data_IF_836654713127
#
_entry.id   IF_836654713127
#
_cell.length_a   1.000
_cell.length_b   1.000
_cell.length_c   1.000
_cell.angle_alpha   90.00
_cell.angle_beta   90.00
_cell.angle_gamma   90.00
#
_symmetry.space_group_name_H-M   'P 1'
#
loop_
_entity.id
_entity.type
_entity.pdbx_description
1 polymer ?
#
# COMPACT_ATOMS: atom_id res chain seq x y z
N UNK A 1 -7.83 -6.43 -21.72
CA UNK A 1 -6.57 -7.42 -21.05
C UNK A 1 -5.02 -6.94 -20.34
N UNK A 2 -4.67 -5.19 -21.10
CA UNK A 2 -3.36 -5.08 -20.25
C UNK A 2 -3.81 -4.55 -19.64
N UNK A 3 -5.17 -3.84 -18.80
CA UNK A 3 -5.63 -3.32 -17.18
C UNK A 3 -4.83 -4.09 -15.95
N UNK A 4 -4.45 -5.13 -15.80
CA UNK A 4 -4.29 -6.54 -15.20
C UNK A 4 -3.10 -6.39 -14.56
N UNK A 5 -2.40 -6.00 -15.41
CA UNK A 5 -0.67 -6.45 -15.21
C UNK A 5 -0.02 -5.08 -14.16
N UNK A 6 -0.51 -4.18 -14.37
CA UNK A 6 0.05 -3.38 -13.26
C UNK A 6 -0.25 -3.39 -11.75
N UNK A 7 -1.47 -4.11 -11.51
CA UNK A 7 -2.15 -4.40 -10.04
C UNK A 7 -1.53 -6.04 -9.50
N UNK A 8 -1.39 -6.68 -10.79
CA UNK A 8 -0.35 -7.95 -10.21
C UNK A 8 1.34 -8.23 -9.82
N UNK A 9 1.79 -6.88 -10.41
CA UNK A 9 3.42 -6.66 -10.28
C UNK A 9 3.45 -6.43 -8.71
N UNK A 10 2.96 -5.31 -8.15
CA UNK A 10 2.51 -4.70 -6.66
C UNK A 10 1.26 -6.12 -5.82
N UNK A 11 0.67 -6.98 -6.01
CA UNK A 11 0.22 -7.81 -5.36
C UNK A 11 1.32 -8.84 -5.25
N UNK A 12 2.25 -9.38 -6.40
CA UNK A 12 3.38 -9.51 -6.49
C UNK A 12 4.07 -9.90 -5.19
N UNK A 13 4.44 -8.65 -5.08
CA UNK A 13 5.63 -8.42 -3.70
C UNK A 13 4.68 -7.96 -2.45
N UNK A 14 3.23 -8.08 -2.45
CA UNK A 14 2.54 -7.82 -1.02
C UNK A 14 1.93 -9.58 -0.73
N UNK A 15 1.42 -10.20 -1.59
CA UNK A 15 1.15 -11.97 -1.52
C UNK A 15 1.72 -12.78 -1.80
N UNK A 16 2.03 -13.00 -0.33
CA UNK A 16 2.34 -14.73 0.35
C UNK A 16 3.76 -14.94 0.83
N UNK A 17 3.57 -15.86 1.83
CA UNK A 17 4.21 -15.81 2.77
C UNK A 17 6.40 -16.22 2.53
N UNK A 18 7.10 -16.28 3.79
CA UNK A 18 7.49 -17.36 3.73
C UNK A 18 8.46 -17.95 5.06
N UNK A 19 8.56 -18.79 5.71
CA UNK A 19 9.11 -19.37 6.02
C UNK A 19 10.88 -19.58 7.29
N UNK A 20 10.15 -19.49 9.02
CA UNK A 20 11.42 -19.58 9.67
C UNK A 20 11.80 -20.95 9.98
N UNK A 21 12.24 -21.85 8.69
CA UNK A 21 13.49 -22.94 9.38
C UNK A 21 14.52 -23.02 8.39
N UNK A 22 15.47 -23.31 9.21
CA UNK A 22 16.52 -23.12 8.41
C UNK A 22 17.41 -24.47 8.12
N UNK A 23 17.12 -24.94 7.55
CA UNK A 23 17.63 -26.11 6.69
C UNK A 23 17.97 -26.12 4.67
N UNK A 24 18.52 -25.45 4.76
CA UNK A 24 19.09 -25.30 2.82
C UNK A 24 17.94 -23.93 2.19
N UNK A 25 18.72 -23.50 1.61
CA UNK A 25 18.50 -22.16 0.86
C UNK A 25 17.60 -22.78 -0.28
N UNK A 26 17.57 -24.06 -0.36
CA UNK A 26 16.77 -25.20 -1.43
C UNK A 26 15.20 -25.08 -1.41
N UNK A 27 14.84 -25.20 -0.03
CA UNK A 27 13.96 -25.38 0.76
C UNK A 27 13.35 -23.93 0.49
N UNK A 28 13.73 -22.57 0.64
CA UNK A 28 13.04 -21.52 0.64
C UNK A 28 12.92 -20.78 -0.56
N UNK A 29 13.81 -21.44 -1.87
CA UNK A 29 13.96 -21.58 -2.94
C UNK A 29 12.43 -22.12 -3.82
N UNK A 30 12.63 -23.16 -3.37
CA UNK A 30 11.41 -23.92 -4.14
C UNK A 30 9.99 -23.38 -3.66
N UNK A 31 9.99 -22.97 -2.48
CA UNK A 31 8.22 -22.39 -2.13
C UNK A 31 8.86 -20.54 -2.87
N UNK A 32 9.48 -20.10 -2.82
CA UNK A 32 9.19 -18.93 -3.38
C UNK A 32 9.18 -19.10 -5.20
N UNK A 33 9.79 -20.48 -5.53
CA UNK A 33 9.47 -20.60 -6.93
C UNK A 33 7.76 -21.02 -7.11
N UNK A 34 7.03 -21.75 -6.27
CA UNK A 34 6.05 -22.51 -5.90
C UNK A 34 4.75 -20.58 -6.14
N UNK A 35 5.27 -20.19 -5.06
CA UNK A 35 4.52 -18.86 -5.55
C UNK A 35 4.50 -17.80 -6.46
N UNK A 36 5.80 -17.66 -7.11
CA UNK A 36 5.96 -16.97 -8.56
C UNK A 36 5.36 -17.71 -9.17
N UNK A 37 5.14 -18.78 -9.28
CA UNK A 37 4.44 -19.57 -10.50
C UNK A 37 2.85 -19.43 -10.40
N UNK A 38 2.10 -19.83 -9.27
CA UNK A 38 1.14 -19.68 -8.88
C UNK A 38 0.19 -17.77 -9.36
N UNK A 39 1.54 -17.12 -8.64
CA UNK A 39 1.29 -15.63 -9.38
C UNK A 39 1.20 -15.56 -10.77
N UNK A 40 1.96 -15.93 -11.26
CA UNK A 40 2.66 -16.30 -13.09
C UNK A 40 1.06 -16.37 -13.09
N UNK A 41 0.83 -18.03 -13.14
CA UNK A 41 -0.58 -18.86 -13.66
C UNK A 41 -1.88 -17.91 -13.71
N UNK A 42 -2.17 -16.97 -12.41
CA UNK A 42 -2.76 -15.67 -12.28
C UNK A 42 -2.64 -14.44 -12.76
N UNK A 43 -1.89 -13.76 -13.14
CA UNK A 43 -1.89 -12.72 -13.80
C UNK A 43 -1.40 -12.54 -15.14
N UNK A 44 -0.79 -13.82 -15.36
CA UNK A 44 -0.89 -13.83 -17.19
C UNK A 44 1.23 -13.32 -17.66
N UNK A 45 1.80 -12.87 -16.83
CA UNK A 45 2.92 -12.49 -16.81
C UNK A 45 3.61 -13.66 -16.01
N UNK A 46 5.55 -13.72 -16.59
CA UNK A 46 6.54 -14.89 -16.02
C UNK A 46 7.71 -13.71 -15.21
N UNK A 47 7.81 -14.39 -13.90
CA UNK A 47 8.79 -13.77 -13.09
C UNK A 47 9.60 -14.38 -13.07
N UNK A 48 10.71 -13.73 -13.30
CA UNK A 48 12.30 -14.40 -12.32
C UNK A 48 13.13 -13.82 -11.71
N UNK A 49 14.02 -14.39 -10.59
CA UNK A 49 15.43 -14.04 -10.16
C UNK A 49 16.63 -13.92 -10.16
N UNK A 50 17.17 -13.48 -9.56
CA UNK A 50 18.74 -13.79 -10.60
C UNK A 50 19.51 -14.29 -8.76
N UNK A 51 19.38 -14.04 -8.25
CA UNK A 51 19.17 -14.26 -6.40
C UNK A 51 18.74 -14.04 -5.85
N UNK A 52 18.39 -15.41 -4.55
CA UNK A 52 17.57 -15.58 -3.41
C UNK A 52 18.71 -15.87 -1.55
N UNK A 53 19.24 -14.81 -0.87
CA UNK A 53 19.08 -14.87 0.00
C UNK A 53 18.30 -14.98 1.57
N UNK A 54 18.96 -15.53 2.59
CA UNK A 54 17.95 -15.17 3.51
C UNK A 54 19.15 -15.14 4.78
N UNK A 55 18.97 -14.53 5.76
CA UNK A 55 19.60 -14.04 7.10
C UNK A 55 18.34 -14.70 8.40
N UNK A 56 19.09 -15.93 9.39
CA UNK A 56 18.02 -16.50 9.90
C UNK A 56 18.23 -15.78 11.23
N UNK A 57 19.77 -14.73 11.36
CA UNK A 57 19.25 -13.90 12.66
C UNK A 57 17.96 -12.97 12.40
N UNK A 58 18.14 -12.04 11.49
CA UNK A 58 16.96 -11.76 11.21
C UNK A 58 15.77 -11.93 11.09
N UNK A 59 15.38 -13.22 10.66
CA UNK A 59 14.55 -13.75 10.02
C UNK A 59 13.68 -13.20 8.61
N UNK A 60 15.20 -12.35 7.56
CA UNK A 60 14.33 -12.24 6.72
C UNK A 60 15.06 -12.79 5.48
N UNK A 61 14.47 -12.07 4.52
CA UNK A 61 14.65 -12.96 3.18
C UNK A 61 14.47 -12.03 2.06
N UNK A 62 15.30 -11.96 1.26
CA UNK A 62 16.28 -10.68 -0.22
C UNK A 62 15.72 -11.72 -1.26
N UNK A 63 15.59 -10.78 -2.24
CA UNK A 63 15.01 -11.59 -3.52
C UNK A 63 15.73 -10.26 -4.42
N UNK A 64 16.89 -10.31 -5.52
CA UNK A 64 17.49 -9.95 -6.17
C UNK A 64 17.29 -9.62 -7.50
N UNK A 65 17.33 -8.56 -8.57
CA UNK A 65 17.38 -8.86 -9.82
C UNK A 65 16.23 -9.33 -10.65
N UNK A 66 14.74 -9.30 -10.07
CA UNK A 66 13.87 -9.64 -10.34
C UNK A 66 13.45 -9.17 -11.90
N UNK A 67 12.70 -9.08 -12.73
CA UNK A 67 12.48 -9.32 -14.09
C UNK A 67 11.01 -9.81 -14.02
N UNK A 68 9.84 -9.21 -14.76
CA UNK A 68 9.02 -9.40 -15.25
C UNK A 68 8.94 -9.11 -16.61
N UNK A 69 8.17 -10.29 -16.82
CA UNK A 69 7.91 -11.01 -18.62
C UNK A 69 6.64 -10.93 -18.91
N UNK A 70 5.87 -11.00 -20.38
CA UNK A 70 4.72 -11.11 -21.00
C UNK A 70 4.65 -12.78 -20.65
N UNK A 71 3.67 -12.89 -20.33
CA UNK A 71 3.74 -14.54 -20.43
C UNK A 71 3.82 -15.43 -21.96
N UNK A 72 3.07 -14.81 -22.96
CA UNK A 72 3.19 -14.77 -24.50
C UNK A 72 4.28 -14.51 -25.46
N UNK A 73 4.92 -13.73 -24.38
CA UNK A 73 5.83 -13.41 -25.25
C UNK A 73 7.28 -12.78 -24.59
N UNK A 74 8.73 -12.96 -25.46
CA UNK A 74 9.77 -12.12 -24.47
C UNK A 74 10.00 -10.41 -24.31
N UNK A 75 8.60 -10.19 -24.39
CA UNK A 75 8.76 -9.17 -24.05
C UNK A 75 8.94 -8.58 -22.54
N UNK A 76 9.96 -8.20 -22.25
CA UNK A 76 10.48 -7.37 -20.59
C UNK A 76 9.24 -6.12 -20.56
N UNK A 77 8.60 -6.60 -19.45
CA UNK A 77 7.44 -5.50 -19.02
C UNK A 77 8.44 -4.35 -17.90
N UNK A 78 8.58 -4.93 -16.76
CA UNK A 78 9.43 -4.44 -15.44
C UNK A 78 10.40 -5.20 -15.14
N UNK A 79 11.27 -4.78 -13.99
CA UNK A 79 12.68 -5.06 -13.22
C UNK A 79 12.06 -4.49 -12.12
N UNK A 80 12.86 -5.89 -10.81
CA UNK A 80 13.22 -4.73 -9.39
C UNK A 80 14.17 -5.12 -8.99
N UNK A 81 15.23 -4.56 -8.31
CA UNK A 81 16.85 -4.61 -8.13
C UNK A 81 16.58 -5.65 -7.07
N UNK A 82 15.73 -5.09 -5.80
CA UNK A 82 15.87 -5.90 -4.79
C UNK A 82 14.18 -6.16 -3.98
N UNK A 83 13.94 -6.94 -3.29
CA UNK A 83 12.54 -6.86 -2.65
C UNK A 83 13.36 -7.91 -1.64
N UNK A 84 12.96 -7.54 -0.06
CA UNK A 84 13.57 -7.48 1.21
C UNK A 84 12.16 -7.70 1.95
N UNK A 85 12.18 -8.83 2.91
CA UNK A 85 10.98 -9.30 3.74
C UNK A 85 11.85 -9.56 4.81
N UNK A 86 10.78 -9.04 5.81
CA UNK A 86 11.83 -8.90 7.38
C UNK A 86 11.05 -9.13 8.38
N UNK A 87 11.30 -10.14 9.64
CA UNK A 87 10.28 -10.87 10.33
C UNK A 87 9.29 -11.87 10.27
N UNK A 88 9.26 -12.34 9.29
CA UNK A 88 7.95 -13.47 9.09
C UNK A 88 7.94 -14.16 9.57
N UNK A 89 6.91 -15.09 10.48
CA UNK A 89 6.76 -16.52 10.89
C UNK A 89 5.36 -17.21 11.10
N UNK A 90 5.42 -18.28 10.56
CA UNK A 90 4.32 -19.56 9.84
C UNK A 90 3.38 -19.26 11.03
N UNK A 91 4.12 -19.55 12.19
CA UNK A 91 2.61 -20.40 13.00
C UNK A 91 2.43 -18.94 14.23
N UNK A 92 2.95 -17.87 14.13
CA UNK A 92 2.78 -16.70 14.60
C UNK A 92 2.74 -15.26 14.00
N UNK A 93 2.13 -14.67 14.97
CA UNK A 93 2.27 -13.23 14.31
C UNK A 93 3.37 -12.42 15.20
N UNK A 94 4.72 -12.18 14.01
CA UNK A 94 5.77 -11.53 14.67
C UNK A 94 5.18 -10.07 15.16
N UNK A 95 6.39 -9.59 16.59
CA UNK A 95 6.47 -8.36 16.85
C UNK A 95 6.64 -7.20 15.72
N UNK A 96 7.59 -7.76 14.65
CA UNK A 96 7.50 -6.74 13.48
C UNK A 96 7.76 -7.52 12.45
N UNK A 97 6.72 -7.42 11.15
CA UNK A 97 7.41 -7.60 9.88
C UNK A 97 7.24 -6.40 8.98
N UNK A 98 8.17 -6.67 8.37
CA UNK A 98 8.83 -5.74 7.33
C UNK A 98 8.77 -6.00 5.79
N UNK A 99 8.92 -5.19 4.38
CA UNK A 99 7.98 -5.59 3.24
C UNK A 99 9.45 -4.14 2.83
N UNK A 100 10.42 -4.65 2.19
CA UNK A 100 11.25 -3.30 0.85
C UNK A 100 11.19 -3.68 -0.15
N UNK A 101 10.74 -3.20 -1.27
CA UNK A 101 10.87 -3.22 -2.91
C UNK A 101 11.70 -1.91 -3.04
N UNK A 102 12.56 -2.20 -3.57
CA UNK A 102 14.12 -1.30 -4.03
C UNK A 102 13.41 -1.27 -5.90
N UNK A 103 13.56 0.08 -6.18
CA UNK A 103 13.96 0.40 -7.60
C UNK A 103 13.28 -0.37 -8.51
N UNK A 104 12.01 -0.40 -8.37
CA UNK A 104 11.23 -0.95 -9.47
C UNK A 104 10.73 0.06 -10.38
N UNK A 105 10.91 -0.55 -12.06
CA UNK A 105 10.99 0.05 -13.20
C UNK A 105 10.33 -0.53 -14.40
N UNK A 106 9.62 -0.11 -14.97
CA UNK A 106 9.30 -0.43 -16.33
C UNK A 106 9.94 -0.26 -17.33
N UNK A 107 9.95 -1.60 -18.32
CA UNK A 107 11.38 -1.09 -18.76
C UNK A 107 10.93 -0.37 -19.90
N UNK A 108 11.99 0.17 -21.43
CA UNK A 108 11.76 1.01 -22.22
C UNK A 108 10.79 0.22 -23.31
N UNK A 109 10.72 -1.01 -23.65
CA UNK A 109 9.96 -1.73 -24.55
C UNK A 109 8.16 -1.53 -23.71
N UNK A 110 7.93 -1.56 -22.99
CA UNK A 110 6.76 -1.54 -21.70
C UNK A 110 6.29 0.28 -22.45
N UNK A 111 7.35 0.93 -22.01
CA UNK A 111 7.17 2.53 -21.90
C UNK A 111 6.62 2.70 -23.37
N UNK A 112 7.39 2.65 -24.35
CA UNK A 112 7.59 2.85 -25.66
C UNK A 112 5.63 2.34 -26.47
N UNK A 113 5.04 1.38 -25.58
CA UNK A 113 3.66 0.89 -25.75
C UNK A 113 2.32 1.70 -25.54
N UNK A 114 3.00 2.40 -23.99
CA UNK A 114 1.93 3.25 -23.59
C UNK A 114 1.41 4.55 -24.85
N UNK A 115 0.25 4.74 -24.56
CA UNK A 115 -0.61 5.73 -25.16
C UNK A 115 -0.14 6.87 -24.57
N UNK A 116 0.20 7.53 -25.90
CA UNK A 116 0.32 9.06 -25.83
C UNK A 116 0.40 10.28 -24.65
N UNK A 117 -1.12 9.37 -24.14
CA UNK A 117 -1.71 10.41 -23.12
C UNK A 117 -1.46 9.91 -21.52
N UNK A 118 -0.16 8.65 -21.20
CA UNK A 118 0.09 8.18 -20.51
C UNK A 118 0.84 8.92 -20.11
N UNK A 119 0.91 9.13 -18.51
CA UNK A 119 1.93 10.65 -17.78
C UNK A 119 3.27 9.39 -17.73
N UNK A 120 3.76 10.10 -18.94
CA UNK A 120 5.30 9.47 -18.99
C UNK A 120 6.33 9.68 -17.64
N UNK A 121 6.20 10.81 -17.21
CA UNK A 121 6.55 10.98 -16.02
C UNK A 121 6.21 9.88 -14.91
N UNK A 122 5.38 9.45 -14.37
CA UNK A 122 5.40 8.73 -13.72
C UNK A 122 5.71 7.55 -13.82
N UNK A 123 5.50 7.21 -15.30
CA UNK A 123 5.25 5.39 -15.86
C UNK A 123 6.99 5.59 -15.75
N UNK A 124 7.81 6.33 -16.35
CA UNK A 124 9.43 6.06 -16.45
C UNK A 124 9.94 6.51 -15.09
N UNK A 125 9.39 6.80 -13.70
CA UNK A 125 9.99 6.68 -12.52
C UNK A 125 10.32 5.34 -12.26
N UNK A 126 11.33 5.49 -11.24
CA UNK A 126 12.30 3.83 -10.43
C UNK A 126 11.04 4.19 -8.93
N UNK A 127 10.44 3.46 -8.47
CA UNK A 127 9.68 2.91 -7.60
C UNK A 127 10.39 2.13 -6.02
N UNK A 128 10.63 3.02 -4.97
CA UNK A 128 10.58 2.39 -3.89
C UNK A 128 9.51 2.15 -3.12
N UNK A 129 9.25 0.37 -2.32
CA UNK A 129 8.17 0.75 -1.33
C UNK A 129 8.50 0.18 -0.34
N UNK A 130 8.17 0.99 0.80
CA UNK A 130 8.57 0.52 2.09
C UNK A 130 7.29 -0.01 3.14
N UNK A 131 7.05 -0.95 3.52
CA UNK A 131 5.91 -1.41 4.58
C UNK A 131 6.14 -2.13 5.86
N UNK A 132 5.92 -1.44 6.80
CA UNK A 132 6.39 -2.12 7.83
C UNK A 132 4.61 -2.54 9.03
N UNK A 133 4.49 -3.30 9.56
CA UNK A 133 3.65 -3.64 10.97
C UNK A 133 4.19 -4.17 12.08
N UNK A 134 4.34 -3.07 12.80
CA UNK A 134 4.33 -2.86 14.48
C UNK A 134 3.59 -3.93 15.15
N UNK A 135 3.18 -5.17 15.66
CA UNK A 135 2.28 -5.78 16.84
C UNK A 135 2.90 -5.67 18.25
N UNK A 136 1.93 -5.95 18.85
CA UNK A 136 1.79 -5.76 20.55
C UNK A 136 1.01 -6.56 21.04
N UNK A 137 1.85 -8.29 21.29
CA UNK A 137 0.78 -8.96 21.62
C UNK A 137 0.46 -8.95 23.00
N UNK A 138 0.78 -7.71 23.78
CA UNK A 138 0.39 -7.92 25.11
C UNK A 138 0.02 -6.99 25.56
N UNK A 139 -0.79 -5.88 24.47
CA UNK A 139 -1.71 -4.48 24.83
C UNK A 139 -2.79 -4.60 23.48
N UNK A 140 -2.44 -5.99 22.40
CA UNK A 140 -2.99 -6.37 21.30
C UNK A 140 -3.14 -4.59 20.21
N UNK A 141 -2.03 -3.86 20.76
CA UNK A 141 -1.97 -2.36 19.57
C UNK A 141 -0.82 -3.33 18.40
N UNK A 142 -1.46 -2.28 17.25
CA UNK A 142 -0.31 -2.39 15.83
C UNK A 142 -0.73 -1.09 15.68
N UNK A 143 0.81 -0.81 14.52
CA UNK A 143 1.13 0.42 13.71
C UNK A 143 1.81 -0.68 12.41
N UNK A 144 0.84 0.39 11.47
CA UNK A 144 1.08 -0.21 10.17
C UNK A 144 1.95 1.02 9.64
N UNK A 145 2.99 1.17 8.57
CA UNK A 145 3.25 2.34 7.98
C UNK A 145 3.42 1.99 6.67
N UNK A 146 3.25 2.82 5.62
CA UNK A 146 3.68 2.31 4.05
C UNK A 146 4.11 3.60 3.85
N UNK A 147 5.10 3.46 2.84
CA UNK A 147 6.24 4.40 1.90
C UNK A 147 5.81 4.29 0.41
N UNK A 148 5.69 4.56 -0.70
CA UNK A 148 5.67 4.53 -1.40
C UNK A 148 6.36 5.84 -2.27
N UNK A 149 7.45 5.60 -2.63
CA UNK A 149 8.40 6.90 -3.14
C UNK A 149 8.71 6.37 -5.09
N UNK A 150 8.12 7.33 -5.68
CA UNK A 150 8.65 7.32 -7.05
C UNK A 150 9.28 8.27 -6.90
N UNK A 151 10.74 7.68 -7.42
CA UNK A 151 12.34 8.64 -6.93
C UNK A 151 12.42 9.72 -7.89
N UNK A 152 12.71 11.16 -7.69
CA UNK A 152 12.73 12.08 -8.47
C UNK A 152 11.44 12.78 -8.73
N UNK A 153 10.21 12.20 -8.36
CA UNK A 153 8.86 13.01 -8.37
C UNK A 153 7.98 12.94 -7.20
N UNK A 154 7.79 11.99 -6.16
CA UNK A 154 7.02 12.52 -4.91
C UNK A 154 6.73 10.61 -4.24
N UNK A 155 6.99 11.17 -2.86
CA UNK A 155 6.97 10.32 -1.66
C UNK A 155 5.42 10.30 -0.92
N UNK A 156 4.97 9.45 -0.94
CA UNK A 156 3.72 8.87 -0.48
C UNK A 156 3.68 8.00 0.83
N UNK A 157 3.40 8.69 1.85
CA UNK A 157 2.79 7.78 2.87
C UNK A 157 1.73 7.74 3.82
N UNK A 158 1.62 6.78 4.28
CA UNK A 158 0.55 6.54 5.07
C UNK A 158 1.11 5.38 6.10
N UNK A 159 0.02 5.79 7.40
CA UNK A 159 0.33 5.10 8.59
C UNK A 159 -0.65 5.55 9.32
N UNK A 160 -1.37 4.07 9.90
CA UNK A 160 -2.56 3.38 10.43
C UNK A 160 -1.66 2.67 12.02
N UNK A 161 -2.10 3.50 12.88
CA UNK A 161 -2.32 3.16 14.26
C UNK A 161 -3.60 2.33 15.06
N UNK A 162 -3.37 1.21 15.29
CA UNK A 162 -4.76 0.33 15.71
C UNK A 162 -4.87 -0.03 17.21
N UNK A 163 -5.66 -0.35 18.26
CA UNK A 163 -6.22 -0.73 19.16
C UNK A 163 -6.65 -1.84 18.78
N UNK A 164 -6.94 -3.02 20.06
CA UNK A 164 -7.76 -4.45 20.15
C UNK A 164 -7.46 -5.38 18.76
N UNK A 165 -6.26 -4.85 18.02
CA UNK A 165 -6.10 -5.96 16.39
C UNK A 165 -6.03 -7.23 16.31
N UNK A 166 -5.54 -8.13 17.94
CA UNK A 166 -5.21 -9.01 18.07
C UNK A 166 -6.27 -9.92 17.24
N UNK A 167 -7.62 -9.98 17.05
CA UNK A 167 -8.58 -10.76 16.56
C UNK A 167 -8.37 -10.55 14.96
N UNK A 168 -7.98 -9.18 14.33
CA UNK A 168 -7.72 -9.08 13.22
C UNK A 168 -6.38 -10.02 12.73
N UNK A 169 -5.33 -9.65 13.78
CA UNK A 169 -4.11 -10.94 13.24
C UNK A 169 -4.50 -12.30 13.45
N UNK A 170 -4.83 -12.88 14.50
CA UNK A 170 -5.70 -14.09 14.10
C UNK A 170 -5.95 -14.55 12.69
N UNK A 171 -7.11 -13.44 12.48
CA UNK A 171 -7.66 -13.92 11.18
C UNK A 171 -7.31 -13.83 10.08
N UNK A 172 -6.04 -12.97 10.30
CA UNK A 172 -5.25 -12.58 8.69
C UNK A 172 -4.05 -14.06 9.07
N UNK A 173 -3.80 -14.70 10.48
CA UNK A 173 -3.25 -15.83 10.56
C UNK A 173 -3.80 -17.09 9.88
N UNK A 174 -5.10 -17.59 10.29
CA UNK A 174 -6.07 -18.46 9.94
C UNK A 174 -6.21 -18.80 8.44
N UNK A 175 -6.50 -17.12 7.95
CA UNK A 175 -6.42 -16.79 6.07
C UNK A 175 -5.13 -17.49 5.86
N UNK A 176 -4.07 -17.29 5.96
CA UNK A 176 -2.57 -17.14 5.56
C UNK A 176 -2.66 -19.03 5.78
N UNK A 177 -2.68 -20.07 6.90
CA UNK A 177 -2.69 -21.19 7.24
C UNK A 177 -3.71 -22.23 5.98
N UNK A 178 -5.05 -21.32 5.65
CA UNK A 178 -5.66 -22.11 4.73
C UNK A 178 -5.45 -21.60 3.31
N UNK A 179 -4.47 -20.52 2.80
CA UNK A 179 -4.23 -20.61 1.54
C UNK A 179 -2.88 -21.12 1.56
N UNK A 180 -2.13 -21.52 2.56
CA UNK A 180 -1.15 -22.35 2.22
C UNK A 180 -1.55 -24.13 2.29
N UNK A 181 -2.13 -24.48 3.10
CA UNK A 181 -2.91 -25.86 2.93
C UNK A 181 -3.61 -26.48 1.12
N UNK A 182 -4.41 -25.41 0.96
CA UNK A 182 -5.25 -25.32 -0.67
C UNK A 182 -3.44 -25.56 -1.63
N UNK A 183 -2.63 -25.21 -1.27
CA UNK A 183 -1.27 -25.72 -2.22
C UNK A 183 -1.91 -24.96 -3.65
N UNK A 184 -2.49 -23.94 -4.12
CA UNK A 184 -3.16 -22.75 -4.57
C UNK A 184 -4.09 -23.40 -5.33
N UNK A 185 -4.94 -24.43 -4.67
CA UNK A 185 -6.57 -24.68 -5.45
C UNK A 185 -6.89 -23.96 -4.76
N UNK A 186 -8.47 -23.28 -5.51
CA UNK A 186 -9.30 -22.20 -5.26
C UNK A 186 -10.00 -23.01 -3.72
N UNK A 187 -10.19 -21.83 -2.88
CA UNK A 187 -10.96 -22.26 -1.67
C UNK A 187 -12.39 -22.65 -2.03
N UNK A 188 -12.43 -23.60 -1.28
CA UNK A 188 -14.73 -23.53 -1.09
C UNK A 188 -15.17 -21.95 -1.17
N UNK A 189 -16.43 -21.72 -2.01
CA UNK A 189 -17.49 -20.58 -1.61
C UNK A 189 -17.43 -21.08 0.02
N UNK A 190 -17.71 -22.09 0.08
CA UNK A 190 -18.12 -22.09 1.90
C UNK A 190 -16.69 -21.59 2.93
N UNK A 191 -15.38 -21.93 2.28
CA UNK A 191 -14.26 -21.61 3.26
C UNK A 191 -13.70 -19.60 3.00
N UNK A 192 -13.71 -19.37 1.61
CA UNK A 192 -14.34 -18.24 1.54
C UNK A 192 -15.54 -17.10 2.64
N UNK A 193 -16.58 -17.70 2.57
CA UNK A 193 -17.47 -16.61 3.01
C UNK A 193 -16.96 -17.19 4.80
N UNK A 194 -16.81 -18.12 5.39
CA UNK A 194 -16.14 -18.07 6.68
C UNK A 194 -14.78 -17.23 7.25
N UNK A 195 -14.06 -17.00 5.67
CA UNK A 195 -13.53 -16.32 5.73
C UNK A 195 -13.39 -14.22 6.56
N UNK A 196 -14.75 -14.09 4.75
CA UNK A 196 -15.17 -13.12 5.36
C UNK A 196 -15.51 -12.65 6.76
N UNK A 197 -16.24 -13.60 6.90
CA UNK A 197 -17.16 -13.34 7.92
C UNK A 197 -16.07 -13.04 9.43
N UNK A 198 -15.45 -14.32 9.50
CA UNK A 198 -14.25 -13.74 10.75
C UNK A 198 -13.51 -12.54 10.20
N UNK A 199 -13.34 -11.87 8.82
CA UNK A 199 -12.46 -10.34 8.86
C UNK A 199 -13.63 -9.71 9.39
N UNK A 200 -14.79 -9.68 8.94
CA UNK A 200 -15.84 -8.86 9.53
C UNK A 200 -15.94 -8.51 11.40
N UNK A 201 -16.02 -9.79 11.35
CA UNK A 201 -15.97 -9.41 12.90
C UNK A 201 -14.60 -9.15 13.59
N UNK A 202 -14.06 -9.20 13.02
CA UNK A 202 -12.35 -8.87 13.94
C UNK A 202 -12.27 -7.08 13.23
N UNK A 203 -13.47 -6.80 11.90
CA UNK A 203 -12.79 -5.35 11.83
C UNK A 203 -13.71 -4.62 12.89
N UNK A 204 -15.11 -5.14 13.15
CA UNK A 204 -15.87 -4.63 13.96
C UNK A 204 -15.41 -4.13 15.79
N UNK A 205 -14.61 -4.87 15.76
CA UNK A 205 -13.62 -4.65 17.13
C UNK A 205 -12.42 -4.11 17.09
N UNK A 206 -12.31 -3.58 16.52
CA UNK A 206 -11.11 -2.68 15.64
C UNK A 206 -11.13 -1.08 16.72
N UNK A 207 -10.18 -0.71 17.25
CA UNK A 207 -10.30 0.11 17.60
C UNK A 207 -8.82 1.48 16.79
N UNK A 208 -9.74 2.07 15.83
CA UNK A 208 -8.33 3.15 15.39
C UNK A 208 -7.88 3.88 15.92
N UNK A 209 -6.40 4.35 16.17
CA UNK A 209 -6.14 5.31 17.19
C UNK A 209 -5.39 6.62 16.26
N UNK A 210 -5.01 6.44 15.51
CA UNK A 210 -4.47 7.40 14.29
C UNK A 210 -4.21 6.88 13.01
N UNK A 211 -4.71 7.99 12.07
CA UNK A 211 -3.81 7.94 10.91
C UNK A 211 -3.54 9.22 10.56
N UNK A 212 -2.57 8.72 9.39
CA UNK A 212 -1.51 9.63 8.51
C UNK A 212 -1.58 9.71 7.30
N UNK A 213 -1.09 10.54 6.87
CA UNK A 213 -1.36 10.40 4.98
C UNK A 213 -0.23 11.86 5.50
N UNK A 214 0.52 11.79 4.33
CA UNK A 214 1.26 12.49 3.01
C UNK A 214 1.76 12.59 2.08
N UNK A 215 1.83 13.61 1.15
CA UNK A 215 2.24 13.31 -0.22
C UNK A 215 3.30 14.55 -0.10
N UNK A 216 4.86 14.35 -0.23
CA UNK A 216 5.54 15.28 -0.24
C UNK A 216 6.35 15.57 -1.61
N UNK A 217 6.70 16.36 -2.70
CA UNK A 217 7.80 16.35 -3.54
C UNK A 217 8.73 15.52 -3.81
N UNK A 218 9.02 15.10 -4.53
CA UNK A 218 10.63 14.90 -4.36
C UNK A 218 11.55 15.52 -5.92
N UNK A 219 10.44 16.19 -6.57
CA UNK A 219 11.45 17.06 -7.46
C UNK A 219 10.46 17.39 -8.49
N UNK A 220 9.72 16.20 -9.51
CA UNK A 220 8.70 16.47 -10.56
C UNK A 220 7.27 16.61 -9.99
N UNK A 221 7.08 16.45 -9.05
CA UNK A 221 5.66 16.78 -8.67
C UNK A 221 4.51 17.41 -9.05
N UNK A 222 5.38 18.82 -9.47
CA UNK A 222 4.38 20.00 -9.88
C UNK A 222 4.24 19.37 -11.38
N UNK A 223 5.12 18.96 -12.25
CA UNK A 223 5.48 18.67 -13.62
C UNK A 223 4.50 17.41 -13.98
N UNK A 224 4.55 16.32 -12.79
CA UNK A 224 3.13 15.31 -13.60
C UNK A 224 2.12 16.39 -12.76
N UNK A 225 1.68 16.68 -12.02
CA UNK A 225 0.39 17.70 -11.82
C UNK A 225 -0.39 18.71 -12.99
N UNK A 226 1.44 19.22 -13.76
CA UNK A 226 0.36 20.38 -14.64
C UNK A 226 0.46 19.39 -15.81
N UNK A 227 1.11 18.14 -16.20
CA UNK A 227 1.16 17.54 -17.37
C UNK A 227 -0.31 16.66 -17.30
N UNK A 228 -0.76 16.61 -16.24
CA UNK A 228 -2.19 15.90 -15.99
C UNK A 228 -3.56 16.81 -16.27
N UNK A 229 -3.13 18.11 -15.64
CA UNK A 229 -3.95 19.19 -16.01
C UNK A 229 -4.25 19.34 -17.46
N UNK A 230 -3.15 19.83 -18.26
CA UNK A 230 -3.26 19.92 -19.31
C UNK A 230 -3.71 18.89 -20.30
N UNK A 231 -3.64 17.72 -20.14
CA UNK A 231 -4.31 16.56 -20.31
C UNK A 231 -5.87 16.61 -20.25
N UNK A 232 -6.39 17.37 -19.59
CA UNK A 232 -7.50 17.57 -19.66
C UNK A 232 -8.18 19.02 -19.73
N UNK A 233 -7.22 19.98 -20.59
CA UNK A 233 -7.58 20.74 -20.58
C UNK A 233 -7.48 21.77 -19.85
N UNK A 234 -6.76 21.57 -18.97
CA UNK A 234 -6.92 22.79 -17.70
C UNK A 234 -5.64 23.20 -17.48
N UNK A 235 -5.72 25.01 -16.98
CA UNK A 235 -4.22 25.15 -16.35
C UNK A 235 -4.30 25.25 -15.27
N UNK A 236 -2.77 25.03 -14.12
CA UNK A 236 -2.86 25.27 -12.85
C UNK A 236 -3.50 26.04 -12.03
N UNK A 237 -3.56 27.43 -12.64
CA UNK A 237 -4.76 28.75 -12.17
C UNK A 237 -5.98 28.29 -11.88
N UNK A 238 -6.32 27.61 -13.29
CA UNK A 238 -7.86 26.83 -13.62
C UNK A 238 -7.93 25.79 -12.08
N UNK A 239 -7.15 24.93 -11.63
CA UNK A 239 -7.07 24.11 -11.14
C UNK A 239 -7.08 24.67 -9.82
N UNK A 240 -6.41 26.01 -9.02
CA UNK A 240 -6.40 26.30 -8.00
C UNK A 240 -8.14 27.14 -7.30
N UNK A 241 -8.29 27.65 -9.10
CA UNK A 241 -9.46 28.25 -8.49
C UNK A 241 -10.76 27.11 -8.34
N UNK A 242 -10.36 25.98 -9.13
CA UNK A 242 -11.87 24.79 -9.17
C UNK A 242 -11.86 24.47 -7.99
N UNK A 243 -10.35 24.12 -6.83
CA UNK A 243 -10.20 23.28 -5.62
C UNK A 243 -10.54 24.90 -4.60
N UNK A 244 -10.35 25.99 -4.77
CA UNK A 244 -11.07 27.37 -4.15
C UNK A 244 -12.53 27.49 -3.74
N UNK A 245 -13.49 26.82 -5.09
CA UNK A 245 -14.95 26.95 -5.63
C UNK A 245 -15.51 25.74 -4.56
N UNK A 246 -14.55 24.52 -4.74
CA UNK A 246 -15.30 23.19 -3.69
C UNK A 246 -14.94 23.38 -2.71
N UNK A 247 -14.19 23.69 -1.72
CA UNK A 247 -13.62 23.93 -0.78
C UNK A 247 -14.32 24.88 -0.39
N UNK A 248 -14.88 25.80 -0.79
CA UNK A 248 -15.86 26.73 -0.32
C UNK A 248 -17.63 26.30 -0.59
N UNK A 249 -17.67 24.71 -0.78
CA UNK A 249 -18.92 24.32 -1.00
C UNK A 249 -18.76 22.88 -0.02
N UNK A 250 -17.75 22.35 0.13
CA UNK A 250 -17.66 21.57 0.66
C UNK A 250 -17.68 21.66 2.33
N UNK A 251 -18.37 20.79 3.05
CA UNK A 251 -18.26 20.81 4.36
C UNK A 251 -16.84 20.49 5.60
N UNK A 252 -15.62 21.22 5.41
CA UNK A 252 -14.40 20.71 5.91
C UNK A 252 -13.82 21.87 6.59
N UNK A 253 -12.96 21.92 7.68
CA UNK A 253 -12.29 22.57 8.54
C UNK A 253 -11.93 23.85 8.05
N UNK A 254 -11.59 25.08 8.74
CA UNK A 254 -10.81 26.08 8.03
C UNK A 254 -9.03 25.34 7.78
N UNK A 255 -8.83 24.86 8.80
CA UNK A 255 -7.29 24.28 9.06
C UNK A 255 -6.97 23.07 7.58
N UNK A 256 -8.37 22.71 7.15
CA UNK A 256 -7.41 21.41 5.86
C UNK A 256 -8.25 21.84 4.90
N UNK A 257 -9.11 23.23 4.96
CA UNK A 257 -8.98 23.78 3.80
C UNK A 257 -7.80 25.11 3.45
N UNK A 258 -7.30 25.42 4.08
CA UNK A 258 -6.14 26.12 3.93
C UNK A 258 -5.09 25.16 3.93
N UNK A 259 -4.51 24.22 4.51
CA UNK A 259 -3.90 22.88 4.09
C UNK A 259 -3.70 22.59 2.93
N UNK A 260 -4.82 22.46 2.10
CA UNK A 260 -5.32 21.98 0.84
C UNK A 260 -4.60 22.97 -0.44
N UNK A 261 -5.42 24.47 -0.29
CA UNK A 261 -5.38 25.37 -0.82
C UNK A 261 -3.63 25.52 -0.83
N UNK A 262 -3.44 25.87 0.37
CA UNK A 262 -1.62 26.25 0.35
C UNK A 262 -1.21 24.82 -0.76
N UNK A 263 -1.21 23.63 -0.42
CA UNK A 263 -1.02 22.41 -1.40
C UNK A 263 -1.22 22.58 -2.68
N UNK A 264 -2.46 22.96 -3.33
CA UNK A 264 -2.48 23.35 -4.56
C UNK A 264 -1.67 24.65 -4.65
N UNK A 265 -1.34 25.79 -4.14
CA UNK A 265 -0.81 26.69 -4.76
C UNK A 265 0.89 26.56 -5.05
N UNK A 266 1.18 25.44 -3.56
CA UNK A 266 2.91 25.41 -3.62
C UNK A 266 3.34 24.06 -4.47
N UNK A 267 2.13 23.03 -4.34
CA UNK A 267 2.86 21.22 -4.47
C UNK A 267 4.06 21.11 -4.12
N UNK A 268 4.42 21.07 -2.97
CA UNK A 268 5.55 20.68 -2.25
C UNK A 268 5.40 19.74 -1.32
N UNK A 269 4.44 19.72 -0.18
CA UNK A 269 4.12 18.85 0.51
C UNK A 269 2.62 19.19 1.02
N UNK A 270 2.30 18.11 1.52
CA UNK A 270 0.61 18.11 2.07
C UNK A 270 0.34 16.83 3.14
N UNK A 271 0.25 16.66 4.44
CA UNK A 271 -0.07 15.96 5.91
C UNK A 271 -1.13 16.50 6.01
N UNK A 272 -1.97 15.21 6.78
CA UNK A 272 -2.90 15.04 7.31
C UNK A 272 -3.29 13.87 8.21
N UNK A 273 -3.54 14.52 9.13
CA UNK A 273 -3.06 13.41 9.98
C UNK A 273 -4.51 13.39 11.10
N UNK A 274 -5.20 12.25 11.72
CA UNK A 274 -6.15 12.15 12.59
C UNK A 274 -5.39 11.57 13.88
N UNK A 275 -6.11 11.73 15.06
CA UNK A 275 -6.07 11.38 16.37
C UNK A 275 -7.50 10.85 16.63
N UNK A 276 -7.96 9.85 16.50
CA UNK A 276 -9.36 9.16 16.51
C UNK A 276 -9.58 8.52 17.92
N UNK A 277 -10.45 8.80 18.53
CA UNK A 277 -11.00 8.61 20.53
C UNK A 277 -10.72 7.39 20.43
N UNK A 278 -9.74 7.12 21.41
CA UNK A 278 -9.60 5.79 22.33
C UNK A 278 -10.65 5.22 22.90
N UNK A 279 -10.21 4.06 23.10
CA UNK A 279 -11.41 2.86 23.12
C UNK A 279 -12.68 3.03 22.24
N UNK A 280 -13.01 3.60 21.17
CA UNK A 280 -14.18 3.66 20.54
C UNK A 280 -13.70 2.48 18.77
N UNK A 281 -14.70 1.85 19.03
CA UNK A 281 -14.46 1.00 17.69
C UNK A 281 -14.74 2.15 16.37
N UNK A 282 -14.04 1.44 15.16
CA UNK A 282 -14.76 1.92 13.84
C UNK A 282 -16.44 2.55 13.51
N UNK A 283 -16.66 1.14 14.23
CA UNK A 283 -18.57 1.38 13.88
C UNK A 283 -19.31 2.45 14.86
N UNK A 284 -18.64 3.34 16.18
CA UNK A 284 -18.86 3.73 16.79
C UNK A 284 -18.43 5.39 16.93
N UNK A 285 -17.37 5.36 15.99
CA UNK A 285 -16.46 6.61 15.28
C UNK A 285 -17.22 6.77 14.24
N UNK A 286 -17.62 6.09 13.34
CA UNK A 286 -18.85 6.22 12.01
C UNK A 286 -19.99 6.90 12.41
N UNK A 287 -20.80 6.25 13.43
CA UNK A 287 -21.80 6.78 13.73
C UNK A 287 -21.73 8.38 14.51
N UNK A 288 -20.51 8.50 15.33
CA UNK A 288 -20.34 9.94 15.24
C UNK A 288 -20.14 11.10 14.38
N UNK A 289 -19.18 10.01 13.16
CA UNK A 289 -18.75 11.36 12.29
C UNK A 289 -20.26 11.33 11.37
N UNK A 290 -21.00 10.64 11.32
CA UNK A 290 -22.57 10.99 10.83
C UNK A 290 -23.41 11.79 11.45
N UNK A 291 -22.74 11.71 12.65
CA UNK A 291 -23.72 12.65 13.43
C UNK A 291 -23.39 13.97 13.53
N UNK A 292 -22.13 13.99 12.80
CA UNK A 292 -21.46 15.56 12.83
C UNK A 292 -21.32 15.86 11.45
N UNK A 293 -22.12 15.16 10.47
CA UNK A 293 -22.15 15.21 9.07
C UNK A 293 -22.81 17.36 8.95
N UNK A 294 -21.52 17.68 8.76
CA UNK A 294 -22.10 19.56 8.03
C UNK A 294 -21.73 20.27 9.30
N UNK A 295 -20.96 19.63 10.21
CA UNK A 295 -20.71 20.45 11.05
C UNK A 295 -18.89 20.11 11.39
N UNK A 296 -18.46 20.91 10.13
CA UNK A 296 -16.78 20.96 9.99
C UNK A 296 -15.65 20.86 11.19
N UNK A 297 -15.87 21.55 11.90
CA UNK A 297 -14.84 22.08 12.94
C UNK A 297 -14.84 21.23 14.10
N UNK A 298 -16.48 20.75 14.27
CA UNK A 298 -16.74 19.91 15.53
C UNK A 298 -16.24 18.13 15.25
N UNK A 299 -16.30 18.07 14.02
CA UNK A 299 -15.45 16.78 13.26
C UNK A 299 -14.22 16.89 13.28
N UNK A 300 -13.69 17.97 12.51
CA UNK A 300 -12.50 18.11 12.54
C UNK A 300 -11.51 17.89 14.56
N UNK A 301 -12.28 18.44 15.39
CA UNK A 301 -12.13 18.61 16.69
C UNK A 301 -12.40 16.79 17.42
N UNK A 302 -13.36 16.54 17.08
CA UNK A 302 -13.74 15.07 17.46
C UNK A 302 -13.01 14.13 16.65
N UNK A 303 -11.62 14.25 15.93
CA UNK A 303 -10.84 13.26 15.53
C UNK A 303 -9.39 13.92 15.62
N UNK A 304 -8.90 15.03 16.60
CA UNK A 304 -8.30 15.97 16.25
C UNK A 304 -7.16 15.82 15.30
N UNK A 305 -8.20 16.59 14.29
CA UNK A 305 -7.44 16.34 12.55
C UNK A 305 -6.26 17.93 12.78
N UNK A 306 -5.12 17.46 12.21
CA UNK A 306 -4.24 18.55 11.84
C UNK A 306 -3.83 18.45 10.45
N UNK A 307 -3.40 19.06 10.03
CA UNK A 307 -3.18 19.11 8.10
C UNK A 307 -2.17 20.37 8.00
N UNK A 308 -1.20 20.07 7.47
CA UNK A 308 0.07 21.21 6.73
C UNK A 308 -0.05 20.87 5.70
N UNK A 309 -0.45 21.81 4.80
CA UNK A 309 0.21 22.20 3.31
C UNK A 309 0.72 23.06 2.88
N UNK A 310 1.60 23.30 1.77
CA UNK A 310 2.95 24.08 1.27
C UNK A 310 3.52 23.93 0.06
#
# INVERSE_FOLDING_TARGET
>A
MKKLIIAAVVAAAVGGAFYANYAATQEVKKVVDQQISALSAQSGVDITYNDISANVFASSMQLSGIKVQSYTGDEMIATIDNIEVTGYEVDAVPPHTGFVMKSFRFSDDFLAQLPENANNKLASASYDVNSSLDYDKDTGSSDFALNVIANQVADVRFNLGLANSTPLMEASMAISKMQNEAQGAELTLEQQLQQQSKMMAAMTQLEPRSINMSIADEGELKAVVDSFLEAQGMSHEQFQQTVAMQLQQAPVSEELAAAITNFVSGLSEITVSASLPEGKTMMEINQQIMALMGQPEELASYINLQASGK
#
